data_IF_567598940841
#
_entry.id   IF_567598940841
#
_cell.length_a   1.000
_cell.length_b   1.000
_cell.length_c   1.000
_cell.angle_alpha   90.00
_cell.angle_beta   90.00
_cell.angle_gamma   90.00
#
_symmetry.space_group_name_H-M   'P 1'
#
loop_
_entity.id
_entity.type
_entity.pdbx_description
1 polymer ?
#
# COMPACT_ATOMS: atom_id res chain seq x y z
N UNK A 1 8.08 -4.31 -2.97
CA UNK A 1 7.22 -4.28 -1.79
C UNK A 1 6.35 -2.68 -1.74
N UNK A 2 6.31 -1.45 -2.16
CA UNK A 2 5.86 -0.38 -2.59
C UNK A 2 5.07 -0.53 -3.76
N UNK A 3 5.73 -0.72 -5.03
CA UNK A 3 4.70 -1.81 -5.94
C UNK A 3 3.88 -1.95 -5.90
N UNK A 4 3.83 -3.12 -5.69
CA UNK A 4 2.52 -4.36 -5.01
C UNK A 4 1.65 -3.25 -3.84
N UNK A 5 1.94 -2.75 -3.10
CA UNK A 5 1.46 -1.96 -2.22
C UNK A 5 0.57 -0.41 -2.87
N UNK A 6 1.41 0.19 -3.68
CA UNK A 6 0.67 1.25 -4.93
C UNK A 6 -0.70 0.10 -5.88
N UNK A 7 -0.11 -0.73 -6.46
CA UNK A 7 -1.49 -1.16 -7.14
C UNK A 7 -2.38 -1.91 -6.59
N UNK A 8 -2.11 -2.36 -5.29
CA UNK A 8 -3.38 -2.31 -3.92
C UNK A 8 -4.00 -1.41 -4.00
N UNK A 9 -3.28 0.23 -3.66
CA UNK A 9 -3.89 0.89 -3.38
C UNK A 9 -4.80 1.74 -4.66
N UNK A 10 -4.19 1.45 -5.92
CA UNK A 10 -4.95 2.45 -6.98
C UNK A 10 -5.77 1.47 -7.22
N UNK A 11 -6.37 0.15 -7.03
CA UNK A 11 -7.17 -0.65 -7.04
C UNK A 11 -8.12 -0.35 -5.69
N UNK A 12 -8.09 -0.01 -4.65
CA UNK A 12 -8.76 0.14 -3.92
C UNK A 12 -9.55 1.55 -3.98
N UNK A 13 -8.70 2.82 -4.28
CA UNK A 13 -9.32 3.92 -4.68
C UNK A 13 -9.83 4.46 -6.16
N UNK A 14 -10.96 4.77 -6.34
CA UNK A 14 -10.81 5.15 -7.73
C UNK A 14 -10.47 7.48 -7.66
N UNK A 15 -10.73 7.34 -8.85
CA UNK A 15 -9.79 8.91 -8.69
C UNK A 15 -8.43 9.62 -8.44
N UNK A 16 -7.67 8.54 -8.31
CA UNK A 16 -6.45 8.64 -7.71
C UNK A 16 -5.59 9.40 -8.81
N UNK A 17 -4.89 10.42 -8.21
CA UNK A 17 -3.62 10.88 -9.45
C UNK A 17 -2.56 10.54 -8.62
N UNK A 18 -2.19 10.90 -7.22
CA UNK A 18 -0.33 10.40 -7.21
C UNK A 18 -0.76 9.13 -5.93
N UNK A 19 0.09 8.65 -5.68
CA UNK A 19 0.62 7.84 -4.41
C UNK A 19 1.94 8.22 -3.90
N UNK A 20 2.33 8.78 -3.18
CA UNK A 20 3.56 9.21 -1.92
C UNK A 20 4.46 8.39 -1.01
N UNK A 21 4.80 7.68 -1.56
CA UNK A 21 5.54 6.72 0.10
C UNK A 21 6.51 7.68 0.54
N UNK A 22 6.21 7.68 2.28
CA UNK A 22 7.33 8.13 2.70
C UNK A 22 8.29 7.43 3.32
N UNK A 23 10.03 7.87 3.10
CA UNK A 23 11.04 7.69 3.42
C UNK A 23 11.05 6.92 4.76
N UNK A 24 10.45 7.22 5.77
CA UNK A 24 10.53 6.80 6.80
C UNK A 24 9.76 5.85 6.93
N UNK A 25 10.14 4.48 7.34
CA UNK A 25 9.52 3.21 7.63
C UNK A 25 9.66 3.17 9.11
N UNK A 26 8.43 2.83 9.80
CA UNK A 26 8.89 2.04 11.06
C UNK A 26 8.17 0.58 11.15
N UNK A 27 9.25 0.12 12.02
CA UNK A 27 8.81 -1.53 12.28
C UNK A 27 8.13 -1.42 13.79
N UNK A 28 7.48 -1.74 13.71
CA UNK A 28 6.29 -2.52 15.21
C UNK A 28 6.35 -3.99 15.30
N UNK A 29 7.27 -3.95 16.54
CA UNK A 29 8.17 -4.85 17.26
C UNK A 29 7.01 -5.99 17.71
N UNK A 30 5.86 -5.01 18.10
CA UNK A 30 4.77 -6.06 19.16
C UNK A 30 4.29 -7.06 17.72
N UNK A 31 3.94 -6.47 16.45
CA UNK A 31 3.52 -7.51 15.49
C UNK A 31 3.98 -7.53 14.19
N UNK A 32 5.43 -7.48 14.53
CA UNK A 32 6.33 -8.10 13.80
C UNK A 32 6.26 -6.95 11.86
N UNK A 33 5.77 -6.13 11.89
CA UNK A 33 5.15 -5.52 10.56
C UNK A 33 6.29 -4.83 10.28
N UNK A 34 6.62 -4.14 9.11
CA UNK A 34 7.49 -2.72 8.34
C UNK A 34 5.72 -1.97 8.30
N UNK A 35 5.52 -0.97 8.75
CA UNK A 35 4.44 0.23 8.35
C UNK A 35 5.14 1.40 7.78
N UNK A 36 4.79 1.69 6.82
CA UNK A 36 4.99 2.84 6.05
C UNK A 36 3.72 3.94 5.64
N UNK A 37 3.69 5.49 5.82
CA UNK A 37 2.87 6.41 5.62
C UNK A 37 2.83 6.48 4.00
N UNK A 38 1.71 6.62 3.31
CA UNK A 38 1.51 6.37 2.32
C UNK A 38 0.21 7.90 2.09
N UNK A 39 0.73 8.96 1.17
CA UNK A 39 -0.13 10.00 0.99
C UNK A 39 -0.73 10.20 -0.61
N UNK A 40 -2.04 9.78 -0.42
CA UNK A 40 -2.43 10.02 -1.63
C UNK A 40 -3.06 11.26 -2.36
N UNK A 41 -3.62 11.78 -3.35
CA UNK A 41 -4.00 13.09 -3.64
C UNK A 41 -5.18 12.52 -5.20
N UNK A 42 -6.26 12.97 -4.90
CA UNK A 42 -7.38 13.17 -5.94
C UNK A 42 -7.01 14.31 -7.07
N UNK A 43 -8.02 15.06 -8.09
CA UNK A 43 -7.99 15.52 -8.83
C UNK A 43 -8.75 16.70 -7.97
N UNK A 44 -9.31 16.60 -6.51
CA UNK A 44 -10.21 17.70 -6.16
C UNK A 44 -9.46 18.55 -5.30
N UNK A 45 -8.03 18.33 -5.25
CA UNK A 45 -7.01 18.90 -3.80
C UNK A 45 -7.08 18.06 -2.27
N UNK A 46 -7.89 16.83 -2.59
CA UNK A 46 -8.11 16.37 -0.79
C UNK A 46 -7.00 15.27 -1.10
N UNK A 47 -6.09 15.38 -0.26
CA UNK A 47 -4.56 14.79 0.16
C UNK A 47 -5.59 13.92 1.46
N UNK A 48 -4.86 12.74 1.37
CA UNK A 48 -5.23 11.72 2.45
C UNK A 48 -3.86 10.59 3.04
N UNK A 49 -4.04 10.47 4.31
CA UNK A 49 -2.60 10.28 4.62
C UNK A 49 -3.11 8.88 5.56
N UNK A 50 -2.23 7.27 5.48
CA UNK A 50 -2.51 6.54 5.60
C UNK A 50 -1.40 5.68 5.74
N UNK A 51 -1.12 4.82 6.77
CA UNK A 51 -0.48 3.67 7.16
C UNK A 51 -1.05 2.48 6.59
N UNK A 52 0.65 1.57 5.73
CA UNK A 52 -0.20 0.12 5.44
C UNK A 52 1.21 -0.32 5.75
N UNK A 53 0.94 -1.75 6.21
CA UNK A 53 1.31 -2.72 6.74
C UNK A 53 1.96 -3.78 5.42
N UNK A 54 3.46 -3.69 5.18
CA UNK A 54 3.92 -4.15 3.87
C UNK A 54 4.82 -5.32 4.16
N UNK A 55 4.89 -5.92 4.92
CA UNK A 55 6.07 -7.19 5.12
C UNK A 55 4.92 -8.06 5.91
N UNK A 56 5.66 -9.40 5.58
CA UNK A 56 5.24 -10.66 6.72
C UNK A 56 5.37 -10.54 8.05
N UNK A 57 4.39 -11.00 8.84
CA UNK A 57 5.43 -10.81 10.08
C UNK A 57 6.34 -12.20 10.18
N UNK A 58 7.64 -11.83 10.71
CA UNK A 58 8.16 -12.60 10.63
C UNK A 58 8.39 -13.60 11.59
N UNK A 59 7.39 -13.66 12.47
CA UNK A 59 6.65 -14.34 13.49
C UNK A 59 5.37 -15.15 13.20
N UNK A 60 5.32 -15.74 12.20
CA UNK A 60 4.70 -16.52 11.38
C UNK A 60 3.88 -17.34 11.96
N UNK A 61 2.62 -17.20 13.08
CA UNK A 61 1.91 -18.32 13.84
C UNK A 61 0.77 -18.86 12.88
N UNK A 62 1.08 -19.67 11.90
CA UNK A 62 0.31 -20.33 11.42
C UNK A 62 -1.66 -20.73 11.57
N UNK A 63 -1.16 -20.38 13.33
CA UNK A 63 -2.58 -20.17 13.97
C UNK A 63 -3.49 -19.45 13.77
N UNK A 64 -2.91 -17.89 13.31
CA UNK A 64 -3.70 -16.78 12.77
C UNK A 64 -4.18 -16.97 11.35
N UNK A 65 -3.66 -18.11 10.71
CA UNK A 65 -3.97 -18.19 9.46
C UNK A 65 -6.02 -18.74 9.56
N UNK A 66 -6.98 -17.80 9.66
CA UNK A 66 -8.50 -18.56 9.84
C UNK A 66 -8.08 -19.06 9.28
N UNK A 67 -8.97 -20.62 9.07
CA UNK A 67 -8.92 -21.59 8.48
C UNK A 67 -9.89 -21.58 6.53
N UNK A 68 -9.95 -19.91 6.24
CA UNK A 68 -10.74 -19.31 5.61
C UNK A 68 -9.52 -19.55 4.38
N UNK A 69 -9.73 -19.71 3.06
CA UNK A 69 -8.92 -19.65 1.67
C UNK A 69 -8.30 -17.91 1.71
N UNK A 70 -6.72 -18.33 1.71
CA UNK A 70 -6.69 -16.70 1.66
C UNK A 70 -7.17 -16.07 0.76
N UNK A 71 -7.56 -14.61 1.03
CA UNK A 71 -8.52 -13.96 -0.20
C UNK A 71 -7.58 -13.73 -0.99
N UNK A 72 -8.25 -14.22 -2.20
CA UNK A 72 -8.16 -13.93 -3.85
C UNK A 72 -8.31 -12.78 -4.25
N UNK A 73 -6.88 -11.99 -4.50
CA UNK A 73 -7.07 -10.34 -4.60
C UNK A 73 -7.44 -10.29 -5.94
N UNK A 74 -8.45 -9.60 -5.68
CA UNK A 74 -9.71 -9.54 -6.95
C UNK A 74 -8.62 -7.95 -7.81
N UNK A 75 -8.28 -8.21 -9.25
CA UNK A 75 -7.94 -7.00 -9.94
C UNK A 75 -9.49 -5.79 -9.97
N UNK A 76 -9.05 -4.90 -9.28
CA UNK A 76 -9.41 -3.88 -9.43
C UNK A 76 -8.94 -2.82 -11.31
N UNK A 77 -10.17 -2.77 -11.64
CA UNK A 77 -9.82 -1.86 -12.69
C UNK A 77 -9.58 -0.66 -13.02
N UNK A 78 -9.31 0.54 -12.29
CA UNK A 78 -8.62 1.87 -12.37
C UNK A 78 -8.08 2.29 -13.68
N UNK A 79 -8.71 2.73 -14.46
CA UNK A 79 -8.27 2.92 -15.86
C UNK A 79 -7.54 3.78 -15.91
N UNK A 80 -7.62 4.68 -14.57
CA UNK A 80 -5.99 5.91 -14.87
C UNK A 80 -5.25 5.77 -14.29
N UNK A 81 -4.77 5.98 -14.89
CA UNK A 81 -2.76 6.43 -14.91
C UNK A 81 -3.08 6.98 -13.35
N UNK A 82 -1.81 6.55 -12.38
CA UNK A 82 -1.37 6.85 -11.29
C UNK A 82 0.02 7.26 -11.27
N UNK A 83 0.20 8.59 -10.83
CA UNK A 83 1.87 9.00 -10.50
C UNK A 83 2.13 8.32 -8.95
N UNK A 84 2.97 7.69 -8.93
CA UNK A 84 3.96 6.90 -8.04
C UNK A 84 4.98 7.94 -7.73
N UNK A 85 5.08 8.05 -6.76
CA UNK A 85 6.75 8.33 -5.79
C UNK A 85 7.32 7.21 -4.89
N UNK A 86 8.03 6.89 -4.85
CA UNK A 86 8.31 5.62 -4.17
C UNK A 86 9.75 6.42 -3.08
N UNK A 87 9.84 5.52 -1.88
CA UNK A 87 11.14 5.96 -0.97
C UNK A 87 12.07 6.33 -1.08
N UNK A 88 12.65 5.79 -2.13
CA UNK A 88 13.94 6.00 -2.91
C UNK A 88 14.16 7.40 -3.93
N UNK A 89 12.68 7.91 -4.14
CA UNK A 89 12.77 9.03 -4.77
C UNK A 89 12.45 8.60 -5.87
N UNK A 90 12.69 7.39 -6.75
CA UNK A 90 12.14 7.08 -8.29
C UNK A 90 10.72 7.16 -8.20
N UNK A 91 10.41 7.79 -9.41
CA UNK A 91 8.92 7.95 -9.87
C UNK A 91 8.88 6.76 -11.08
N UNK A 92 7.43 6.47 -10.42
CA UNK A 92 6.76 4.80 -11.42
C UNK A 92 5.07 5.51 -12.11
N UNK A 93 4.54 5.17 -12.95
CA UNK A 93 3.21 5.16 -13.13
C UNK A 93 2.81 3.61 -12.96
N UNK A 94 1.72 3.53 -12.82
CA UNK A 94 0.71 2.19 -11.79
C UNK A 94 -0.84 2.45 -13.10
#
# INVERSE_FOLDING_TARGET
MEKIAAEQVKNTYSGLKKIDFDKDYSYDSMTGFTLVNVTVSTDSVSKSNFSISMTLNDKENENYVGSIARPKLQNGKTESLVKVIYSDGSIGEQ
#
